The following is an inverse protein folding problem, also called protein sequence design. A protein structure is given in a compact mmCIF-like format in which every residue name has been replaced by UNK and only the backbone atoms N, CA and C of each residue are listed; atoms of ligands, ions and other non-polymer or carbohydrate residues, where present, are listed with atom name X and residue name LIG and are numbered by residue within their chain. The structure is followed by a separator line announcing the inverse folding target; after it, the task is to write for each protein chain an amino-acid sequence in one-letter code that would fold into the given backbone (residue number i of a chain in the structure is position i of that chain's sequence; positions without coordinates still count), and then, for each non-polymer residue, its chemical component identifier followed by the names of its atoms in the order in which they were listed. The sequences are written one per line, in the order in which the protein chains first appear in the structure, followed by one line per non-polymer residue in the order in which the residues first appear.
data_IF_300166399991
#
_entry.id   IF_300166399991
#
_cell.length_a   1.000
_cell.length_b   1.000
_cell.length_c   1.000
_cell.angle_alpha   90.00
_cell.angle_beta   90.00
_cell.angle_gamma   90.00
#
_symmetry.space_group_name_H-M   'P 1'
#
loop_
_entity.id
_entity.type
_entity.pdbx_description
1 polymer ?
#
# COMPACT_ATOMS: atom_id res chain seq x y z
N UNK A 1 -5.11 33.65 93.29
CA UNK A 1 -5.72 32.19 94.08
C UNK A 1 -5.76 31.38 92.76
N UNK A 2 -5.15 30.28 92.83
CA UNK A 2 -6.22 28.77 91.99
C UNK A 2 -6.39 29.46 90.89
N UNK A 3 -5.34 27.95 89.42
CA UNK A 3 -5.61 27.21 89.13
C UNK A 3 -6.52 26.79 88.22
N UNK A 4 -6.01 25.95 87.10
CA UNK A 4 -5.93 25.37 86.32
C UNK A 4 -7.33 25.21 84.83
N UNK A 5 -6.01 25.09 83.47
CA UNK A 5 -5.89 24.26 82.55
C UNK A 5 -7.26 23.85 81.96
N UNK A 6 -7.41 24.19 80.18
CA UNK A 6 -7.44 23.35 78.98
C UNK A 6 -7.61 23.89 77.68
N UNK A 7 -6.80 23.37 77.19
CA UNK A 7 -6.39 22.05 76.60
C UNK A 7 -5.56 22.49 74.94
N UNK A 8 -4.63 21.41 74.62
CA UNK A 8 -4.02 21.56 73.55
C UNK A 8 -4.96 20.86 72.11
N UNK A 9 -4.87 21.54 70.98
CA UNK A 9 -5.53 21.16 69.84
C UNK A 9 -4.45 20.98 69.03
N UNK A 10 -3.47 20.16 68.76
CA UNK A 10 -2.59 19.72 67.31
C UNK A 10 -3.24 19.59 66.11
N UNK A 11 -2.79 20.57 65.08
CA UNK A 11 -3.50 20.60 63.82
C UNK A 11 -2.67 19.85 63.06
N UNK A 12 -3.49 18.70 62.82
CA UNK A 12 -2.87 17.33 62.02
C UNK A 12 -3.14 18.13 60.49
N UNK A 13 -1.96 18.33 59.68
CA UNK A 13 -2.15 18.97 57.96
C UNK A 13 -2.34 17.17 57.64
N UNK A 14 -3.55 17.47 57.25
CA UNK A 14 -3.87 16.26 55.68
C UNK A 14 -3.19 16.56 54.73
N UNK A 15 -2.21 15.98 54.51
CA UNK A 15 -1.53 16.37 53.03
C UNK A 15 -2.30 15.51 52.00
N UNK A 16 -2.68 16.22 51.16
CA UNK A 16 -3.81 15.90 49.90
C UNK A 16 -3.03 15.42 48.61
N UNK A 17 -2.43 14.11 48.86
CA UNK A 17 -1.48 13.75 47.73
C UNK A 17 -2.32 13.18 47.05
N UNK A 18 -2.66 14.13 45.57
CA UNK A 18 -3.97 13.53 44.78
C UNK A 18 -2.78 12.92 43.24
N UNK A 19 -3.21 11.42 43.72
CA UNK A 19 -2.78 10.36 42.76
C UNK A 19 -3.18 10.57 41.40
N UNK A 20 -2.90 11.42 40.58
CA UNK A 20 -3.16 11.22 39.30
C UNK A 20 -3.31 9.49 38.53
N UNK A 21 -4.35 9.08 38.55
CA UNK A 21 -4.48 7.92 37.85
C UNK A 21 -4.31 7.74 35.96
N UNK A 22 -2.76 8.27 35.81
CA UNK A 22 -3.38 7.30 34.12
C UNK A 22 -4.39 7.09 33.99
N UNK A 23 -5.26 7.11 33.45
CA UNK A 23 -6.46 5.85 32.84
C UNK A 23 -5.85 5.76 31.79
N UNK A 24 -6.02 4.43 31.55
CA UNK A 24 -5.19 3.94 30.22
C UNK A 24 -6.28 3.60 29.29
N UNK A 25 -6.75 4.20 28.28
CA UNK A 25 -8.07 4.28 27.72
C UNK A 25 -7.53 3.42 26.79
N UNK A 26 -8.22 2.25 26.64
CA UNK A 26 -8.56 1.10 25.68
C UNK A 26 -9.22 1.84 24.40
N UNK A 27 -8.28 2.02 23.28
CA UNK A 27 -9.05 2.66 21.73
C UNK A 27 -9.53 1.38 21.19
N UNK A 28 -11.00 1.54 21.25
CA UNK A 28 -11.59 0.58 20.06
C UNK A 28 -11.77 1.25 18.89
N UNK A 29 -11.54 0.37 17.63
CA UNK A 29 -11.49 0.95 16.44
C UNK A 29 -13.01 -0.10 15.82
N UNK A 30 -14.06 0.78 15.15
CA UNK A 30 -14.57 0.33 14.63
C UNK A 30 -15.00 0.55 13.38
N UNK A 31 -15.04 -0.69 12.39
CA UNK A 31 -14.71 -0.29 10.66
C UNK A 31 -15.87 -1.22 9.81
N UNK A 32 -16.12 -0.73 9.14
CA UNK A 32 -17.42 -1.83 7.98
C UNK A 32 -16.96 -1.87 6.77
N UNK A 33 -16.90 -3.17 7.00
CA UNK A 33 -15.90 -3.67 5.27
C UNK A 33 -16.87 -4.19 4.55
N UNK A 34 -17.13 -4.08 3.06
CA UNK A 34 -18.25 -4.27 1.93
C UNK A 34 -17.71 -5.60 0.90
N UNK A 35 -18.53 -6.30 0.61
CA UNK A 35 -18.37 -7.60 -0.20
C UNK A 35 -19.54 -7.76 -1.17
N UNK A 36 -19.31 -8.01 -2.39
CA UNK A 36 -20.53 -8.48 -3.75
C UNK A 36 -21.27 -9.66 -3.13
N UNK A 37 -22.35 -10.15 -2.91
CA UNK A 37 -22.68 -11.32 -3.15
C UNK A 37 -22.59 -11.86 -4.74
N UNK A 38 -22.00 -12.72 -4.98
CA UNK A 38 -21.45 -13.43 -6.49
C UNK A 38 -22.24 -15.15 -6.26
N UNK A 39 -23.01 -14.91 -7.42
CA UNK A 39 -23.44 -16.35 -7.56
C UNK A 39 -24.53 -16.97 -6.48
N UNK A 40 -25.12 -16.10 -5.55
CA UNK A 40 -25.36 -16.75 -3.83
C UNK A 40 -24.91 -17.42 -3.06
N UNK A 41 -23.31 -17.21 -3.03
CA UNK A 41 -22.22 -17.93 -2.31
C UNK A 41 -22.23 -16.61 -1.31
N UNK A 42 -23.16 -16.75 -0.08
CA UNK A 42 -23.02 -15.81 1.06
C UNK A 42 -21.64 -15.58 1.95
N UNK A 43 -21.13 -17.02 2.00
CA UNK A 43 -20.03 -17.73 2.53
C UNK A 43 -18.67 -16.68 2.12
N UNK A 44 -18.29 -16.69 1.08
CA UNK A 44 -17.02 -16.09 0.17
C UNK A 44 -17.52 -14.82 -0.02
N UNK A 45 -18.40 -13.89 0.39
CA UNK A 45 -18.61 -12.22 0.44
C UNK A 45 -18.75 -12.19 1.81
N UNK A 46 -18.99 -12.73 2.29
CA UNK A 46 -18.64 -12.65 4.25
C UNK A 46 -17.69 -12.50 4.51
N UNK A 47 -16.44 -13.54 3.82
CA UNK A 47 -15.34 -13.86 4.40
C UNK A 47 -14.39 -12.55 3.53
N UNK A 48 -14.56 -11.66 2.77
CA UNK A 48 -14.06 -10.91 1.83
C UNK A 48 -14.37 -9.24 2.53
N UNK A 49 -16.04 -9.44 3.06
CA UNK A 49 -16.74 -8.09 3.93
C UNK A 49 -15.27 -8.22 5.22
N UNK A 50 -15.17 -9.44 5.93
CA UNK A 50 -14.92 -9.17 7.22
C UNK A 50 -13.01 -8.84 7.24
N UNK A 51 -12.68 -9.43 5.86
CA UNK A 51 -11.43 -8.90 5.56
C UNK A 51 -10.94 -7.57 5.11
N UNK A 52 -11.68 -7.00 4.57
CA UNK A 52 -12.44 -5.40 4.18
C UNK A 52 -12.05 -4.47 5.52
N UNK A 53 -13.07 -4.66 6.33
CA UNK A 53 -13.19 -4.57 7.42
C UNK A 53 -11.87 -4.39 8.75
N UNK A 54 -11.10 -5.34 8.68
CA UNK A 54 -10.36 -5.40 9.72
C UNK A 54 -9.23 -4.91 9.10
N UNK A 55 -8.27 -5.00 7.51
CA UNK A 55 -7.98 -4.02 7.04
C UNK A 55 -7.91 -2.70 7.29
N UNK A 56 -9.51 -2.23 7.15
CA UNK A 56 -9.17 -0.65 7.32
C UNK A 56 -9.24 -0.44 8.26
N UNK A 57 -9.40 -1.29 9.49
CA UNK A 57 -9.34 -0.86 10.95
C UNK A 57 -7.89 -0.55 11.67
N UNK A 58 -6.98 -2.05 10.91
CA UNK A 58 -5.56 -1.66 10.77
C UNK A 58 -4.84 -0.90 10.37
N UNK A 59 -4.97 -0.27 9.13
CA UNK A 59 -4.92 0.97 8.23
C UNK A 59 -4.93 2.35 9.14
N UNK A 60 -6.12 2.54 9.90
CA UNK A 60 -6.20 4.07 10.34
C UNK A 60 -5.46 3.55 11.57
N UNK A 61 -5.70 2.38 12.58
CA UNK A 61 -4.52 2.09 14.01
C UNK A 61 -3.05 2.31 13.51
N UNK A 62 -2.64 2.27 12.24
CA UNK A 62 -1.08 2.48 11.69
C UNK A 62 -0.67 1.26 12.21
N UNK A 63 -1.19 0.02 12.57
CA UNK A 63 -1.14 -1.46 13.06
C UNK A 63 -0.73 -2.37 11.36
N UNK A 64 0.55 -2.85 11.76
CA UNK A 64 0.82 -3.79 10.37
C UNK A 64 0.03 -5.05 10.09
N UNK A 65 -0.45 -4.89 9.02
CA UNK A 65 -1.20 -6.30 8.12
C UNK A 65 -0.42 -7.01 7.90
N UNK A 66 0.37 -7.94 8.83
CA UNK A 66 0.86 -9.67 8.25
C UNK A 66 0.15 -10.35 8.43
N UNK A 67 -0.98 -10.64 8.67
CA UNK A 67 -1.85 -11.86 9.05
C UNK A 67 -3.32 -11.21 8.68
N UNK A 68 -4.07 -10.65 8.09
CA UNK A 68 -5.47 -10.74 8.01
C UNK A 68 -6.30 -12.23 7.62
N UNK A 69 -5.45 -12.94 6.98
CA UNK A 69 -6.55 -13.78 6.40
C UNK A 69 -6.89 -14.85 7.66
N UNK A 70 -5.52 -15.64 8.70
CA UNK A 70 -5.77 -16.22 9.96
C UNK A 70 -7.04 -15.24 10.91
N UNK A 71 -7.08 -13.97 10.51
CA UNK A 71 -8.33 -13.30 11.67
C UNK A 71 -9.41 -13.72 10.68
N UNK A 72 -9.09 -13.66 9.42
CA UNK A 72 -10.85 -13.69 8.67
C UNK A 72 -11.15 -15.21 9.32
N UNK A 73 -10.02 -16.13 9.08
CA UNK A 73 -11.20 -17.46 9.66
C UNK A 73 -11.26 -17.59 11.09
N UNK A 74 -10.68 -16.80 12.16
CA UNK A 74 -11.02 -16.82 13.09
C UNK A 74 -12.37 -16.31 13.60
N UNK A 75 -13.08 -15.05 12.55
CA UNK A 75 -14.16 -14.59 12.75
C UNK A 75 -15.37 -15.45 12.52
N UNK A 76 -14.69 -16.29 11.11
CA UNK A 76 -15.91 -17.29 10.27
C UNK A 76 -16.03 -18.32 10.87
N UNK A 77 -15.35 -18.87 12.09
CA UNK A 77 -14.89 -20.00 12.55
C UNK A 77 -15.77 -20.01 13.92
N UNK A 78 -16.13 -19.10 14.87
CA UNK A 78 -16.73 -18.91 16.28
C UNK A 78 -17.95 -18.20 16.56
N UNK A 79 -18.50 -18.63 17.11
CA UNK A 79 -19.52 -17.90 17.62
C UNK A 79 -19.63 -17.53 19.34
N UNK A 80 -18.08 -17.24 19.95
CA UNK A 80 -18.05 -16.76 21.24
C UNK A 80 -16.80 -16.04 21.00
N UNK A 81 -16.62 -15.16 21.47
CA UNK A 81 -15.61 -14.06 21.17
C UNK A 81 -14.62 -13.64 22.24
N UNK A 82 -13.09 -14.80 22.49
CA UNK A 82 -11.95 -14.25 22.88
C UNK A 82 -11.24 -15.60 22.03
N UNK A 83 -11.00 -14.32 21.10
CA UNK A 83 -9.47 -14.87 20.01
C UNK A 83 -8.22 -13.84 20.14
N UNK A 84 -7.45 -14.13 21.05
CA UNK A 84 -6.13 -13.32 21.26
C UNK A 84 -5.16 -14.16 20.40
N UNK A 85 -5.05 -13.64 19.20
CA UNK A 85 -4.18 -13.62 18.48
C UNK A 85 -2.77 -13.19 18.30
N UNK A 86 -1.57 -13.40 18.13
CA UNK A 86 -0.64 -12.82 18.04
C UNK A 86 -0.23 -11.81 16.92
N UNK A 87 -0.15 -10.59 17.56
CA UNK A 87 0.12 -9.45 16.89
C UNK A 87 -0.68 -8.22 17.54
N UNK A 88 -0.54 -6.95 16.63
CA UNK A 88 -1.51 -5.95 17.25
C UNK A 88 -3.06 -5.51 17.70
N UNK A 89 -3.85 -6.85 17.52
CA UNK A 89 -5.37 -7.26 17.34
C UNK A 89 -5.07 -7.61 18.63
N UNK A 90 -5.71 -7.61 19.94
CA UNK A 90 -5.93 -8.26 21.22
C UNK A 90 -7.68 -8.95 21.14
N UNK A 91 -8.32 -8.20 20.18
CA UNK A 91 -9.72 -8.63 20.19
C UNK A 91 -10.76 -7.96 19.00
N UNK A 92 -11.40 -8.85 18.33
CA UNK A 92 -12.20 -8.78 17.42
C UNK A 92 -13.74 -9.31 18.02
N UNK A 93 -14.92 -8.09 17.53
CA UNK A 93 -15.97 -8.29 17.86
C UNK A 93 -17.13 -7.82 16.67
N UNK A 94 -17.63 -8.94 16.70
CA UNK A 94 -18.84 -8.89 15.00
C UNK A 94 -20.05 -7.49 16.09
N UNK A 95 -20.01 -6.50 15.05
CA UNK A 95 -21.37 -5.70 15.85
C UNK A 95 -22.79 -5.67 15.04
N UNK A 96 -22.05 -6.03 13.78
CA UNK A 96 -23.72 -6.13 12.40
C UNK A 96 -23.45 -7.21 11.26
N UNK A 97 -23.97 -7.55 11.13
CA UNK A 97 -23.76 -8.36 10.00
C UNK A 97 -25.20 -7.49 9.11
N UNK A 98 -25.19 -6.69 7.86
CA UNK A 98 -26.36 -6.26 7.30
C UNK A 98 -26.08 -6.64 5.78
N UNK A 99 -26.99 -6.93 5.35
CA UNK A 99 -27.26 -7.64 3.39
C UNK A 99 -28.52 -6.17 2.93
N UNK A 100 -27.51 -5.90 2.23
CA UNK A 100 -28.36 -4.76 1.19
C UNK A 100 -27.89 -4.88 -0.20
N UNK A 101 -29.18 -5.37 -0.62
CA UNK A 101 -29.23 -6.15 -2.09
C UNK A 101 -28.76 -7.49 -2.29
N UNK A 102 -27.23 -6.94 -2.88
CA UNK A 102 -25.83 -8.03 -3.20
C UNK A 102 -24.94 -7.38 -2.69
N UNK A 103 -24.69 -7.04 -1.54
CA UNK A 103 -23.80 -6.77 -1.08
C UNK A 103 -23.88 -6.74 0.76
N UNK A 104 -22.51 -7.28 1.16
CA UNK A 104 -22.79 -7.48 2.68
C UNK A 104 -21.61 -6.34 3.10
N UNK A 105 -22.70 -6.28 4.30
CA UNK A 105 -21.88 -5.10 4.75
C UNK A 105 -21.18 -5.28 6.44
N UNK A 106 -20.38 -5.59 6.68
CA UNK A 106 -20.18 -6.41 8.25
C UNK A 106 -19.43 -4.95 9.03
N UNK A 107 -19.75 -4.77 10.31
CA UNK A 107 -19.11 -4.00 11.23
C UNK A 107 -18.64 -4.55 12.06
N UNK A 108 -17.21 -4.71 12.29
CA UNK A 108 -16.23 -4.57 13.46
C UNK A 108 -15.86 -4.10 13.93
N UNK A 109 -15.55 -4.46 15.58
CA UNK A 109 -15.14 -3.66 16.69
C UNK A 109 -13.88 -4.40 17.05
N UNK A 110 -12.93 -3.58 16.63
CA UNK A 110 -11.43 -4.45 17.40
C UNK A 110 -10.59 -3.26 18.09
N UNK A 111 -9.81 -4.47 19.31
CA UNK A 111 -9.12 -3.34 20.18
C UNK A 111 -7.66 -3.73 19.52
N UNK A 112 -6.76 -2.42 19.14
CA UNK A 112 -5.98 -2.57 18.34
C UNK A 112 -4.90 -1.97 19.65
N UNK A 113 -3.77 -2.84 19.73
CA UNK A 113 -2.52 -2.32 20.62
C UNK A 113 -1.61 -2.55 19.20
N UNK A 114 -1.40 -1.10 18.42
CA UNK A 114 -0.51 -1.17 17.49
C UNK A 114 0.68 -0.94 18.52
N UNK A 115 1.86 -1.96 18.12
CA UNK A 115 2.93 -1.50 18.76
C UNK A 115 3.81 -0.31 18.31
N UNK A 116 4.04 0.74 19.39
CA UNK A 116 4.65 1.72 19.19
C UNK A 116 6.01 1.57 18.15
N UNK A 117 6.11 0.97 17.42
CA UNK A 117 7.31 1.47 16.33
C UNK A 117 6.58 2.72 16.02
N UNK A 118 7.23 4.08 16.47
CA UNK A 118 7.28 5.45 15.77
C UNK A 118 7.34 5.10 14.53
N UNK A 119 6.85 4.58 13.81
CA UNK A 119 7.06 5.06 12.37
C UNK A 119 5.69 6.35 12.32
N UNK A 120 6.73 7.55 12.18
CA UNK A 120 6.13 8.79 12.06
C UNK A 120 5.00 8.52 11.16
N UNK A 121 3.79 8.72 11.64
CA UNK A 121 2.70 8.32 10.21
C UNK A 121 3.18 9.89 9.54
N UNK A 122 3.36 9.60 8.28
CA UNK A 122 4.23 10.17 7.47
C UNK A 122 3.02 10.85 6.66
N UNK A 123 2.95 12.09 7.54
CA UNK A 123 2.08 13.07 6.82
C UNK A 123 1.53 13.93 5.55
N UNK A 124 2.58 13.04 4.51
CA UNK A 124 3.27 12.84 3.30
C UNK A 124 2.36 12.20 2.49
N UNK A 125 1.96 12.39 1.85
CA UNK A 125 1.64 11.57 0.20
C UNK A 125 2.48 10.95 -0.32
N UNK A 126 2.72 9.30 -0.40
CA UNK A 126 3.80 8.80 -1.24
C UNK A 126 3.07 8.82 -2.70
N UNK A 127 3.85 8.64 -4.10
CA UNK A 127 3.05 8.42 -5.38
C UNK A 127 3.83 7.39 -5.40
N UNK A 128 3.07 6.36 -5.71
CA UNK A 128 3.08 5.17 -6.59
C UNK A 128 3.24 4.78 -8.24
N UNK A 129 4.13 4.62 -9.05
CA UNK A 129 3.87 4.53 -10.29
C UNK A 129 3.08 2.62 -11.32
N UNK A 130 2.41 2.88 -11.38
CA UNK A 130 1.19 1.92 -11.63
C UNK A 130 1.95 1.61 -13.14
N UNK A 131 2.56 0.67 -13.29
CA UNK A 131 2.97 0.27 -14.84
C UNK A 131 2.62 -0.90 -15.36
N UNK A 132 2.69 -0.60 -16.81
CA UNK A 132 2.15 -1.80 -17.42
C UNK A 132 2.60 -3.31 -17.30
N UNK A 133 2.11 -4.47 -16.86
CA UNK A 133 2.53 -5.52 -16.62
C UNK A 133 2.87 -6.17 -17.75
N UNK A 134 4.26 -7.22 -17.43
CA UNK A 134 4.46 -7.60 -18.61
C UNK A 134 4.19 -8.96 -18.66
N UNK A 135 3.43 -9.10 -20.30
CA UNK A 135 3.04 -10.79 -20.53
C UNK A 135 4.30 -11.49 -20.66
N UNK A 136 4.48 -12.35 -19.80
CA UNK A 136 5.67 -13.62 -20.36
C UNK A 136 5.58 -14.00 -21.36
N UNK A 137 4.03 -15.25 -21.19
CA UNK A 137 3.78 -16.39 -22.51
C UNK A 137 2.50 -15.48 -23.41
N UNK A 138 3.23 -14.38 -24.46
CA UNK A 138 1.86 -13.69 -25.56
C UNK A 138 0.89 -15.00 -26.29
N UNK A 139 1.12 -16.33 -26.45
CA UNK A 139 0.50 -17.53 -27.00
C UNK A 139 -0.18 -17.72 -26.05
N UNK A 140 -0.35 -17.37 -24.99
CA UNK A 140 -1.62 -17.46 -23.64
C UNK A 140 -3.07 -16.99 -23.71
N UNK A 141 -2.47 -15.68 -24.54
CA UNK A 141 -3.29 -15.05 -24.82
C UNK A 141 -4.60 -14.66 -26.11
N UNK A 142 -3.82 -16.04 -26.81
CA UNK A 142 -4.70 -16.46 -28.48
C UNK A 142 -6.30 -16.36 -27.53
N UNK A 143 -6.75 -17.60 -26.80
CA UNK A 143 -8.21 -18.11 -26.23
C UNK A 143 -8.60 -16.30 -25.97
N UNK A 144 -9.59 -16.28 -26.95
CA UNK A 144 -10.22 -14.96 -26.82
C UNK A 144 -9.87 -13.63 -27.33
N UNK A 145 -8.79 -14.01 -28.19
CA UNK A 145 -7.73 -12.93 -28.38
C UNK A 145 -7.48 -11.47 -27.57
N UNK A 146 -7.30 -11.74 -26.29
CA UNK A 146 -7.03 -10.85 -25.02
C UNK A 146 -5.57 -10.37 -25.06
N UNK A 147 -5.13 -10.27 -26.60
CA UNK A 147 -3.33 -9.28 -26.27
C UNK A 147 -3.42 -8.66 -25.18
N UNK A 148 -4.00 -7.42 -25.51
CA UNK A 148 -4.24 -6.41 -24.60
C UNK A 148 -4.45 -6.76 -23.06
N UNK A 149 -4.64 -7.63 -22.11
CA UNK A 149 -4.91 -8.24 -20.98
C UNK A 149 -4.47 -7.69 -20.01
N UNK A 150 -2.69 -7.57 -20.70
CA UNK A 150 -1.70 -6.81 -19.18
C UNK A 150 -1.65 -5.43 -19.51
N UNK A 151 -2.48 -4.87 -20.22
CA UNK A 151 -2.88 -3.19 -19.86
C UNK A 151 -3.93 -2.87 -19.26
N UNK A 152 -4.86 -3.58 -19.22
CA UNK A 152 -6.15 -4.10 -18.68
C UNK A 152 -6.51 -3.96 -17.57
N UNK A 153 -5.59 -5.31 -16.84
CA UNK A 153 -5.36 -5.47 -15.73
C UNK A 153 -4.67 -4.36 -14.73
N UNK A 154 -3.56 -3.66 -15.40
CA UNK A 154 -2.69 -2.48 -14.75
C UNK A 154 -3.74 -1.31 -14.36
N UNK A 155 -4.27 -1.15 -15.82
CA UNK A 155 -5.41 -0.18 -15.53
C UNK A 155 -6.31 -0.19 -14.74
N UNK A 156 -7.34 -1.41 -14.25
CA UNK A 156 -7.73 -1.97 -13.23
C UNK A 156 -7.50 -2.09 -12.27
N UNK A 157 -6.50 -2.24 -11.54
CA UNK A 157 -5.20 -1.97 -10.91
C UNK A 157 -5.23 -0.52 -10.23
N UNK A 158 -5.21 0.31 -10.80
CA UNK A 158 -4.32 1.78 -10.71
C UNK A 158 -5.70 2.18 -10.42
N UNK A 159 -7.15 1.83 -11.15
CA UNK A 159 -8.49 2.57 -10.89
C UNK A 159 -8.92 1.89 -9.07
N UNK A 160 -8.49 0.56 -8.87
CA UNK A 160 -8.33 0.14 -7.52
C UNK A 160 -8.02 0.87 -6.34
N UNK A 161 -6.55 0.78 -6.33
CA UNK A 161 -5.50 1.80 -5.89
C UNK A 161 -5.98 3.07 -5.42
N UNK A 162 -6.85 3.76 -6.76
CA UNK A 162 -7.24 5.16 -6.65
C UNK A 162 -8.40 5.40 -5.63
N UNK A 163 -8.83 4.45 -5.79
CA UNK A 163 -10.68 4.55 -4.82
C UNK A 163 -10.43 3.71 -3.83
N UNK A 164 -8.96 3.20 -3.34
CA UNK A 164 -8.41 2.95 -1.83
C UNK A 164 -8.30 4.15 -0.69
N UNK A 165 -8.68 4.14 0.15
CA UNK A 165 -8.42 5.32 1.24
C UNK A 165 -6.89 4.83 1.99
N UNK A 166 -6.18 4.82 0.95
CA UNK A 166 -4.47 4.17 1.50
C UNK A 166 -3.32 5.98 1.18
N UNK A 167 -2.23 5.62 2.09
CA UNK A 167 -1.35 6.87 2.38
C UNK A 167 -0.72 7.23 1.06
N UNK A 168 -0.81 5.93 0.28
CA UNK A 168 0.26 5.84 -0.84
C UNK A 168 -0.51 6.19 -2.57
N UNK A 169 -1.00 7.71 -3.03
CA UNK A 169 -1.11 7.21 -4.14
C UNK A 169 -1.27 7.28 -5.87
N UNK A 170 -1.74 6.63 -6.33
CA UNK A 170 -1.04 5.92 -7.49
C UNK A 170 -0.87 7.07 -8.77
N UNK A 171 0.13 6.34 -9.72
CA UNK A 171 0.05 7.31 -10.93
C UNK A 171 0.43 6.32 -11.49
N UNK A 172 -0.48 6.78 -13.09
CA UNK A 172 -0.84 5.98 -14.21
C UNK A 172 0.65 5.68 -15.03
N UNK A 173 1.19 4.43 -14.98
CA UNK A 173 2.29 4.30 -15.95
C UNK A 173 2.15 3.23 -16.93
N UNK A 174 0.39 2.91 -17.17
CA UNK A 174 0.23 1.56 -18.02
C UNK A 174 0.18 1.84 -19.20
N UNK A 175 0.63 2.40 -19.94
CA UNK A 175 0.34 2.92 -21.19
C UNK A 175 1.65 3.03 -22.01
N UNK A 176 2.96 2.23 -20.80
CA UNK A 176 3.61 2.25 -21.85
C UNK A 176 4.37 0.86 -21.60
N UNK A 177 4.63 0.24 -22.76
CA UNK A 177 5.01 -1.83 -22.27
C UNK A 177 6.11 -1.61 -21.93
N UNK A 178 6.67 -2.26 -20.88
CA UNK A 178 8.15 -2.19 -20.31
C UNK A 178 8.33 -3.81 -20.18
N UNK A 179 9.63 -3.84 -20.05
CA UNK A 179 10.23 -5.35 -20.43
C UNK A 179 11.02 -5.38 -19.29
N UNK A 180 10.06 -6.13 -18.23
CA UNK A 180 11.16 -6.12 -16.67
C UNK A 180 11.17 -8.00 -16.08
N UNK A 181 11.27 -8.32 -17.03
CA UNK A 181 11.49 -9.93 -16.60
C UNK A 181 12.85 -9.96 -15.77
N UNK A 182 13.77 -8.81 -15.97
CA UNK A 182 15.56 -9.05 -15.48
C UNK A 182 14.93 -8.14 -13.62
N UNK A 183 13.89 -7.84 -13.43
CA UNK A 183 13.59 -7.44 -12.20
C UNK A 183 13.22 -8.46 -11.38
N UNK A 184 12.33 -9.69 -11.79
CA UNK A 184 12.10 -10.68 -11.33
C UNK A 184 12.81 -11.62 -10.82
N UNK A 185 14.55 -11.49 -11.40
CA UNK A 185 15.28 -12.60 -11.12
C UNK A 185 16.12 -12.47 -9.84
N UNK A 186 17.10 -13.56 -9.35
CA UNK A 186 17.28 -13.52 -7.90
C UNK A 186 18.82 -12.48 -8.24
N UNK A 187 19.42 -12.35 -9.47
CA UNK A 187 20.88 -12.08 -10.04
C UNK A 187 20.88 -10.26 -9.31
N UNK A 188 19.94 -9.46 -9.09
CA UNK A 188 19.67 -8.46 -8.71
C UNK A 188 20.44 -7.45 -10.05
N UNK A 189 20.14 -7.99 -11.42
CA UNK A 189 21.09 -7.23 -12.35
C UNK A 189 20.04 -6.36 -13.15
N UNK A 190 19.01 -5.37 -12.77
CA UNK A 190 18.10 -4.73 -13.11
C UNK A 190 18.49 -3.52 -13.20
N UNK A 191 17.75 -2.42 -14.41
CA UNK A 191 18.30 -1.62 -15.15
C UNK A 191 17.78 -0.41 -14.01
N UNK A 192 18.73 0.51 -13.21
CA UNK A 192 18.44 1.50 -12.81
C UNK A 192 18.23 2.80 -13.62
N UNK A 193 18.15 2.43 -14.68
CA UNK A 193 17.65 3.48 -15.61
C UNK A 193 16.54 3.66 -16.04
N UNK A 194 16.42 2.47 -16.62
CA UNK A 194 14.42 2.04 -16.19
C UNK A 194 13.50 2.75 -15.05
N UNK A 195 13.99 2.59 -13.94
CA UNK A 195 13.72 2.86 -12.80
C UNK A 195 13.85 4.48 -12.63
N UNK A 196 14.58 4.83 -12.75
CA UNK A 196 14.55 6.69 -12.89
C UNK A 196 13.88 7.37 -14.05
N UNK A 197 13.97 6.66 -15.17
CA UNK A 197 12.99 6.91 -16.46
C UNK A 197 12.00 6.76 -15.89
N UNK A 198 10.96 5.91 -15.36
CA UNK A 198 9.51 5.73 -14.71
C UNK A 198 9.67 6.64 -13.61
N UNK A 199 10.54 7.06 -12.89
CA UNK A 199 9.71 7.84 -11.75
C UNK A 199 10.62 9.29 -12.12
N UNK A 200 11.19 9.79 -13.28
CA UNK A 200 11.23 11.21 -13.58
C UNK A 200 9.81 11.19 -14.42
N UNK A 201 9.43 10.58 -15.23
CA UNK A 201 7.75 10.91 -15.56
C UNK A 201 6.65 10.91 -15.28
N UNK A 202 6.46 9.96 -14.30
CA UNK A 202 5.76 9.95 -13.15
C UNK A 202 5.43 10.68 -12.35
N UNK A 203 7.44 11.38 -11.65
CA UNK A 203 6.82 12.28 -10.96
C UNK A 203 6.39 11.25 -9.03
N UNK A 204 6.69 10.05 -9.18
CA UNK A 204 6.70 9.07 -8.14
C UNK A 204 7.40 8.56 -7.73
N UNK A 205 7.42 8.68 -6.31
CA UNK A 205 8.55 8.44 -5.17
C UNK A 205 8.67 6.46 -5.34
N UNK A 206 8.04 5.89 -5.79
CA UNK A 206 8.03 4.49 -5.99
C UNK A 206 7.91 3.98 -7.43
N UNK A 207 8.08 2.74 -7.60
CA UNK A 207 7.69 2.15 -8.74
C UNK A 207 7.40 0.30 -8.34
N UNK A 208 6.04 0.50 -9.03
CA UNK A 208 5.25 -0.90 -8.87
C UNK A 208 5.36 -1.85 -10.26
N UNK A 209 6.33 -2.81 -10.60
CA UNK A 209 6.61 -3.48 -11.96
C UNK A 209 5.67 -4.64 -11.75
N UNK A 210 5.22 -5.54 -12.68
CA UNK A 210 4.79 -6.18 -12.72
C UNK A 210 4.71 -7.48 -13.89
N UNK A 211 4.71 -8.63 -13.88
CA UNK A 211 4.84 -9.83 -14.53
C UNK A 211 3.77 -11.06 -14.58
N UNK A 212 2.92 -11.07 -15.40
CA UNK A 212 2.04 -11.92 -15.46
C UNK A 212 3.39 -13.11 -16.09
N UNK A 213 2.69 -14.15 -15.40
CA UNK A 213 3.39 -15.81 -15.60
C UNK A 213 2.84 -16.47 -16.66
N UNK A 214 1.51 -16.59 -15.84
CA UNK A 214 0.25 -17.83 -16.63
C UNK A 214 -1.02 -17.19 -17.25
N UNK A 215 -1.73 -17.44 -18.31
CA UNK A 215 -2.65 -16.71 -18.30
C UNK A 215 -3.39 -18.17 -19.01
N UNK A 216 -2.79 -19.46 -18.71
CA UNK A 216 -3.20 -20.24 -19.13
C UNK A 216 -4.75 -21.27 -19.20
N UNK A 217 -5.37 -21.83 -20.04
CA UNK A 217 -6.86 -22.30 -19.95
C UNK A 217 -6.52 -23.54 -19.13
N UNK A 218 -7.10 -23.87 -18.45
CA UNK A 218 -6.49 -25.10 -17.39
C UNK A 218 -7.77 -26.07 -17.85
N UNK A 219 -7.99 -27.38 -17.06
CA UNK A 219 -8.68 -28.52 -17.75
C UNK A 219 -10.40 -28.18 -18.28
N UNK A 220 -10.50 -28.99 -18.83
CA UNK A 220 -12.41 -28.58 -19.15
C UNK A 220 -12.98 -29.26 -17.79
N UNK A 221 -13.63 -28.48 -17.18
CA UNK A 221 -14.86 -28.94 -15.81
C UNK A 221 -15.97 -29.72 -16.35
N UNK A 222 -16.00 -29.35 -17.52
CA UNK A 222 -17.52 -31.01 -17.69
C UNK A 222 -17.01 -32.16 -18.20
N UNK A 223 -18.16 -32.85 -17.60
CA UNK A 223 -17.64 -34.47 -18.14
C UNK A 223 -17.45 -34.49 -19.90
N UNK A 224 -16.53 -35.31 -20.14
CA UNK A 224 -16.75 -35.76 -21.71
C UNK A 224 -17.83 -36.24 -22.36
N UNK A 225 -18.70 -36.91 -21.53
CA UNK A 225 -19.97 -37.74 -21.63
C UNK A 225 -20.84 -36.38 -21.61
N UNK A 226 -20.64 -35.16 -21.15
CA UNK A 226 -21.77 -34.32 -21.33
C UNK A 226 -21.96 -33.39 -22.44
N UNK A 227 -22.29 -34.35 -23.83
CA UNK A 227 -22.07 -33.40 -25.14
C UNK A 227 -23.02 -32.39 -25.16
N UNK A 228 -23.69 -32.52 -24.46
CA UNK A 228 -25.57 -31.45 -24.46
C UNK A 228 -25.17 -30.42 -23.36
N UNK A 229 -23.63 -30.00 -22.60
CA UNK A 229 -23.28 -29.40 -22.01
C UNK A 229 -22.43 -28.53 -22.93
N UNK A 230 -22.70 -26.62 -22.96
CA UNK A 230 -21.50 -26.05 -23.57
C UNK A 230 -20.06 -26.35 -22.58
N UNK A 231 -18.84 -26.48 -23.58
CA UNK A 231 -17.34 -26.97 -22.45
C UNK A 231 -17.22 -25.76 -21.75
N UNK A 232 -16.89 -25.90 -20.42
CA UNK A 232 -16.73 -24.30 -19.61
C UNK A 232 -15.50 -25.18 -18.97
N UNK A 233 -14.24 -23.96 -19.03
CA UNK A 233 -12.81 -24.00 -18.54
C UNK A 233 -12.64 -23.30 -17.61
N UNK A 234 -11.90 -23.70 -16.56
CA UNK A 234 -11.25 -22.39 -15.89
C UNK A 234 -9.62 -21.91 -16.69
N UNK A 235 -9.41 -20.40 -16.16
CA UNK A 235 -8.55 -20.24 -16.70
C UNK A 235 -7.62 -19.82 -15.63
N UNK A 236 -6.23 -20.12 -15.74
CA UNK A 236 -4.99 -19.29 -14.61
C UNK A 236 -5.23 -17.82 -14.92
N UNK A 237 -4.92 -17.64 -13.81
CA UNK A 237 -3.81 -15.74 -13.46
C UNK A 237 -2.74 -16.03 -12.29
N UNK A 238 -1.58 -15.83 -12.88
CA UNK A 238 -0.36 -15.73 -12.16
C UNK A 238 0.14 -14.35 -12.00
N UNK A 239 0.24 -13.85 -11.71
CA UNK A 239 1.42 -12.61 -11.30
C UNK A 239 2.07 -12.15 -10.51
N UNK A 240 3.42 -11.59 -10.72
CA UNK A 240 4.42 -11.44 -9.69
C UNK A 240 4.20 -9.65 -9.57
N UNK A 241 4.35 -9.31 -8.86
CA UNK A 241 4.73 -7.90 -8.21
C UNK A 241 5.80 -7.41 -7.33
N UNK A 242 6.59 -6.37 -7.81
CA UNK A 242 7.92 -6.26 -7.18
C UNK A 242 7.86 -4.24 -7.08
N UNK A 243 7.90 -3.57 -5.52
CA UNK A 243 7.90 -2.32 -5.54
C UNK A 243 9.83 -2.16 -5.24
N UNK A 244 9.92 -0.84 -6.16
CA UNK A 244 11.12 -0.11 -5.98
C UNK A 244 10.85 1.28 -5.15
N UNK A 245 11.93 1.27 -4.48
CA UNK A 245 12.43 2.58 -3.93
C UNK A 245 12.71 3.71 -5.84
N UNK A 246 12.06 4.61 -6.03
CA UNK A 246 12.70 5.77 -7.13
C UNK A 246 13.78 6.44 -6.55
N UNK A 247 14.44 6.28 -5.43
CA UNK A 247 15.46 7.15 -5.48
C UNK A 247 16.66 6.16 -5.15
N UNK A 248 16.41 5.06 -4.09
CA UNK A 248 17.39 4.55 -3.87
C UNK A 248 17.66 2.81 -5.02
N UNK A 249 17.00 2.79 -5.86
CA UNK A 249 16.41 1.86 -6.71
C UNK A 249 16.27 0.36 -5.70
N UNK A 250 16.49 0.32 -5.02
CA UNK A 250 16.29 -0.71 -3.64
C UNK A 250 14.70 -1.62 -3.99
N UNK A 251 15.12 -3.09 -4.11
CA UNK A 251 13.92 -3.88 -4.02
C UNK A 251 13.35 -3.82 -2.77
N UNK A 252 12.24 -3.16 -2.29
CA UNK A 252 11.62 -3.21 -0.90
C UNK A 252 10.87 -4.32 -0.92
N UNK A 253 10.09 -4.15 -1.81
CA UNK A 253 8.74 -5.60 -1.63
C UNK A 253 8.70 -6.29 -2.93
N UNK A 254 8.22 -7.42 -2.67
CA UNK A 254 8.32 -8.49 -3.63
C UNK A 254 7.25 -9.49 -3.48
N UNK A 255 5.85 -10.00 -4.11
CA UNK A 255 5.11 -10.75 -3.69
C UNK A 255 4.12 -11.96 -5.21
N UNK A 256 3.82 -12.96 -5.18
CA UNK A 256 3.35 -13.72 -5.92
C UNK A 256 1.87 -13.90 -5.60
N UNK A 257 1.05 -13.67 -6.42
CA UNK A 257 -0.39 -14.13 -6.63
C UNK A 257 -0.70 -14.94 -7.68
N UNK A 258 -1.70 -15.94 -7.47
CA UNK A 258 -2.19 -16.89 -8.13
C UNK A 258 -3.71 -17.10 -7.91
N UNK A 259 -4.41 -17.01 -8.90
CA UNK A 259 -6.03 -17.40 -9.14
C UNK A 259 -6.65 -18.22 -10.11
N UNK A 260 -7.42 -18.73 -10.44
CA UNK A 260 -8.68 -19.20 -11.56
C UNK A 260 -9.88 -18.46 -11.53
N UNK A 261 -10.30 -18.97 -12.51
CA UNK A 261 -11.36 -18.10 -12.83
C UNK A 261 -12.47 -18.78 -14.06
N UNK A 262 -13.47 -19.21 -14.00
CA UNK A 262 -14.60 -19.70 -14.74
C UNK A 262 -14.02 -18.95 -16.05
N UNK A 263 -13.56 -19.36 -17.46
CA UNK A 263 -13.67 -18.44 -18.40
C UNK A 263 -15.64 -18.95 -19.18
N UNK A 264 -16.30 -17.54 -19.64
CA UNK A 264 -17.74 -18.38 -19.77
C UNK A 264 -17.69 -18.06 -20.97
N UNK A 265 -16.49 -18.20 -22.05
CA UNK A 265 -16.64 -18.13 -23.28
C UNK A 265 -16.35 -19.56 -24.45
N UNK A 266 -16.72 -19.27 -25.70
CA UNK A 266 -16.75 -20.39 -26.50
C UNK A 266 -15.33 -19.66 -26.78
N UNK A 267 -14.87 -20.93 -27.49
CA UNK A 267 -13.35 -20.70 -27.76
C UNK A 267 -12.77 -19.63 -28.95
N UNK A 268 -14.14 -19.38 -29.40
CA UNK A 268 -13.86 -18.53 -30.90
C UNK A 268 -13.94 -17.11 -30.91
N UNK A 269 -14.47 -16.88 -29.45
CA UNK A 269 -15.28 -15.49 -29.36
C UNK A 269 -14.11 -14.63 -29.17
N UNK A 270 -14.47 -13.74 -29.50
CA UNK A 270 -13.34 -12.44 -29.42
C UNK A 270 -13.80 -11.68 -28.43
N UNK A 271 -12.93 -11.56 -27.24
CA UNK A 271 -13.26 -10.94 -26.00
C UNK A 271 -12.49 -9.24 -26.09
N UNK A 272 -13.51 -7.93 -25.73
CA UNK A 272 -13.19 -7.07 -24.90
C UNK A 272 -12.56 -7.28 -24.01
N UNK A 273 -11.31 -7.19 -23.46
CA UNK A 273 -10.86 -7.10 -22.16
C UNK A 273 -11.04 -5.53 -21.22
N UNK A 274 -11.29 -4.85 -21.80
CA UNK A 274 -11.83 -3.23 -21.33
C UNK A 274 -13.03 -2.98 -21.34
N UNK A 275 -14.33 -4.07 -21.51
CA UNK A 275 -15.68 -4.21 -21.35
C UNK A 275 -16.04 -4.59 -20.02
N UNK A 276 -17.10 -3.53 -19.41
CA UNK A 276 -17.74 -4.10 -18.06
C UNK A 276 -17.78 -5.95 -18.12
N UNK A 277 -18.43 -6.47 -19.38
CA UNK A 277 -18.94 -7.29 -19.47
C UNK A 277 -18.15 -8.64 -19.00
N UNK A 278 -16.27 -8.30 -19.36
CA UNK A 278 -15.55 -8.74 -19.04
C UNK A 278 -14.71 -8.88 -17.83
N UNK A 279 -15.05 -7.92 -16.70
CA UNK A 279 -14.67 -7.68 -15.23
C UNK A 279 -15.99 -8.27 -14.63
N UNK A 280 -16.83 -7.98 -15.23
CA UNK A 280 -18.36 -9.17 -14.58
C UNK A 280 -17.96 -10.50 -14.63
N UNK A 281 -17.32 -11.47 -15.41
CA UNK A 281 -17.37 -12.63 -15.29
C UNK A 281 -16.63 -12.98 -14.60
N UNK A 282 -16.95 -14.84 -13.91
CA UNK A 282 -15.93 -15.22 -12.58
C UNK A 282 -14.21 -14.96 -12.61
N UNK A 283 -13.64 -14.89 -13.90
CA UNK A 283 -12.20 -15.07 -13.99
C UNK A 283 -11.84 -13.50 -14.01
N UNK A 284 -12.97 -12.54 -15.09
CA UNK A 284 -12.74 -10.59 -14.43
C UNK A 284 -12.51 -10.89 -12.86
N UNK A 285 -13.48 -11.13 -12.19
CA UNK A 285 -13.54 -11.12 -10.67
C UNK A 285 -12.64 -11.55 -9.55
N UNK A 286 -11.92 -12.64 -10.33
CA UNK A 286 -10.52 -13.32 -9.96
C UNK A 286 -9.65 -12.61 -10.10
N UNK A 287 -9.59 -12.20 -10.89
CA UNK A 287 -8.23 -10.89 -11.22
C UNK A 287 -8.35 -10.05 -10.14
N UNK A 288 -9.98 -8.54 -10.28
CA UNK A 288 -9.90 -7.77 -9.25
C UNK A 288 -9.79 -8.12 -7.48
N UNK A 289 -10.27 -9.48 -7.06
CA UNK A 289 -10.22 -9.86 -5.91
C UNK A 289 -8.33 -10.16 -5.53
N UNK A 290 -7.75 -10.29 -6.62
CA UNK A 290 -5.83 -10.26 -6.63
C UNK A 290 -5.68 -8.81 -6.31
N UNK A 291 -6.48 -7.56 -7.41
CA UNK A 291 -6.03 -6.21 -7.21
C UNK A 291 -6.64 -6.07 -5.56
N UNK A 292 -7.63 -6.41 -5.35
CA UNK A 292 -7.83 -5.66 -3.61
C UNK A 292 -6.73 -6.37 -2.80
N UNK A 293 -6.64 -7.67 -2.97
CA UNK A 293 -5.64 -8.13 -1.59
C UNK A 293 -4.29 -7.35 -1.84
N UNK A 294 -3.77 -6.89 -3.56
CA UNK A 294 -2.25 -6.27 -3.72
C UNK A 294 -2.58 -5.21 -3.16
N UNK A 295 -3.37 -4.14 -2.75
CA UNK A 295 -3.48 -2.81 -2.13
C UNK A 295 -3.71 -2.90 -0.76
N UNK A 296 -3.55 -4.13 -0.35
CA UNK A 296 -3.89 -3.85 1.18
C UNK A 296 -2.21 -4.34 1.28
N UNK A 297 -1.78 -5.53 0.37
CA UNK A 297 -0.17 -5.55 1.05
C UNK A 297 0.55 -4.51 0.77
N UNK A 298 0.07 -3.73 -0.60
CA UNK A 298 0.75 -2.36 -0.74
C UNK A 298 1.24 -1.27 0.13
N UNK A 299 -0.49 -0.93 1.04
CA UNK A 299 -0.31 -0.62 1.55
C UNK A 299 0.10 -0.77 3.24
N UNK A 300 0.27 -1.84 3.23
CA UNK A 300 1.07 -2.52 4.70
C UNK A 300 2.38 -2.56 4.00
N UNK A 301 3.24 -2.64 3.26
CA UNK A 301 4.73 -2.71 2.62
C UNK A 301 5.25 -1.27 3.13
N UNK A 302 4.34 -0.20 2.54
CA UNK A 302 4.54 1.18 2.28
C UNK A 302 4.26 2.16 3.67
N UNK A 303 3.68 1.29 4.53
CA UNK A 303 3.33 2.29 5.88
C UNK A 303 4.35 2.98 6.43
N UNK A 304 5.68 2.16 6.65
CA UNK A 304 6.85 3.20 7.39
C UNK A 304 7.84 3.70 6.37
N UNK A 305 7.48 3.70 4.74
CA UNK A 305 8.86 3.97 3.98
C UNK A 305 8.56 5.53 4.02
N UNK A 306 9.78 6.24 3.94
CA UNK A 306 9.58 7.72 3.70
C UNK A 306 9.70 8.26 2.82
N UNK A 307 8.66 9.78 2.38
CA UNK A 307 8.45 10.42 1.65
C UNK A 307 10.15 10.80 1.20
N UNK A 308 10.49 10.57 -0.03
CA UNK A 308 11.65 11.27 -0.48
C UNK A 308 11.02 12.05 -1.32
N UNK A 309 12.40 13.05 -1.75
CA UNK A 309 11.66 13.59 -3.43
C UNK A 309 13.55 13.76 -3.52
N UNK A 310 13.40 14.68 -5.26
CA UNK A 310 15.18 14.83 -5.41
C UNK A 310 14.86 16.16 -5.66
N UNK A 311 16.11 17.07 -6.15
CA UNK A 311 16.03 18.04 -6.63
C UNK A 311 15.78 17.60 -8.52
N UNK A 312 15.28 18.58 -8.94
CA UNK A 312 14.72 18.58 -10.66
C UNK A 312 16.14 19.59 -11.31
N UNK A 313 15.69 20.69 -10.37
CA UNK A 313 16.60 21.60 -11.05
C UNK A 313 17.48 22.80 -9.84
N UNK A 314 18.54 23.58 -10.39
CA UNK A 314 19.53 24.55 -9.65
C UNK A 314 19.27 25.54 -9.96
N UNK A 315 19.30 26.75 -9.68
CA UNK A 315 19.64 28.03 -10.56
C UNK A 315 19.59 29.12 -9.09
N UNK A 316 20.67 29.75 -9.01
CA UNK A 316 21.33 31.25 -7.89
C UNK A 316 20.43 30.63 -6.80
N UNK A 317 20.84 29.47 -5.93
CA UNK A 317 20.31 29.67 -4.56
C UNK A 317 19.19 28.75 -4.56
N UNK A 318 18.47 28.66 -5.80
CA UNK A 318 17.22 28.25 -5.94
C UNK A 318 17.10 26.55 -6.07
N UNK A 319 16.35 25.92 -5.41
CA UNK A 319 16.45 24.64 -5.96
C UNK A 319 14.62 24.21 -6.25
N UNK A 320 14.51 23.16 -7.33
CA UNK A 320 13.12 23.13 -8.01
C UNK A 320 13.01 21.33 -7.42
N UNK A 321 11.92 21.03 -6.45
CA UNK A 321 11.75 19.97 -5.77
C UNK A 321 10.71 19.17 -6.45
N UNK A 322 10.82 18.09 -6.80
CA UNK A 322 9.67 16.77 -6.91
C UNK A 322 8.34 16.53 -5.78
N UNK A 323 8.67 17.41 -4.68
CA UNK A 323 7.67 17.48 -3.70
C UNK A 323 6.54 18.57 -3.71
N UNK A 324 5.47 18.45 -3.78
CA UNK A 324 4.15 19.79 -3.57
C UNK A 324 3.09 19.62 -2.82
N UNK A 325 2.55 20.47 -2.87
CA UNK A 325 1.20 20.37 -1.99
C UNK A 325 0.27 18.78 -1.79
N UNK A 326 0.34 18.02 -3.06
CA UNK A 326 -0.48 16.62 -3.00
C UNK A 326 0.92 15.83 -2.68
N UNK A 327 1.56 16.18 -2.01
CA UNK A 327 2.81 15.61 -0.87
C UNK A 327 2.69 15.66 -0.10
N UNK A 328 1.61 16.63 0.57
CA UNK A 328 1.48 17.63 2.07
C UNK A 328 2.45 17.99 2.01
N UNK A 329 3.33 19.03 1.16
CA UNK A 329 4.20 20.03 1.49
C UNK A 329 3.70 21.04 2.07
N UNK A 330 4.08 21.99 2.86
CA UNK A 330 3.86 23.28 3.61
C UNK A 330 4.59 24.25 3.23
N UNK A 331 4.53 25.32 2.82
CA UNK A 331 5.37 26.81 2.94
C UNK A 331 5.81 27.48 3.97
N UNK A 332 7.43 27.11 4.17
CA UNK A 332 8.12 27.66 4.53
C UNK A 332 8.85 26.31 5.54
N UNK A 333 8.52 25.37 5.51
CA UNK A 333 8.79 23.85 5.61
C UNK A 333 10.25 23.76 5.51
N UNK A 334 10.86 23.17 6.13
CA UNK A 334 12.54 23.02 6.39
C UNK A 334 12.53 21.71 5.69
N UNK A 335 13.41 20.83 5.07
CA UNK A 335 14.18 19.88 4.45
C UNK A 335 15.18 20.03 4.38
N UNK A 336 15.83 18.30 4.60
CA UNK A 336 17.71 17.97 4.89
C UNK A 336 17.84 17.53 3.22
N UNK A 337 18.88 17.95 2.89
CA UNK A 337 19.26 17.03 1.28
C UNK A 337 20.24 15.89 1.93
N UNK A 338 20.05 15.09 1.15
CA UNK A 338 20.96 13.95 1.10
C UNK A 338 22.04 13.83 -0.29
N UNK A 339 22.82 13.47 -0.13
CA UNK A 339 23.69 13.29 -1.07
C UNK A 339 23.61 11.31 -2.05
N UNK A 340 22.53 11.48 -2.93
CA UNK A 340 22.72 10.10 -3.65
C UNK A 340 24.20 9.83 -4.18
N UNK A 341 24.73 8.68 -3.89
CA UNK A 341 25.70 7.81 -3.58
C UNK A 341 25.88 5.99 -4.29
N UNK A 342 26.91 5.93 -4.87
CA UNK A 342 26.49 4.37 -5.19
C UNK A 342 28.02 3.87 -4.29
N UNK A 343 28.26 2.82 -3.64
CA UNK A 343 29.26 2.09 -3.19
C UNK A 343 29.69 1.01 -4.32
N UNK A 344 30.61 0.21 -4.88
CA UNK A 344 30.93 -0.93 -5.46
C UNK A 344 31.13 -2.05 -4.82
N UNK A 345 30.86 -2.74 -4.85
CA UNK A 345 31.28 -4.29 -4.07
C UNK A 345 32.84 -4.61 -4.98
N UNK A 346 33.14 -5.62 -4.17
CA UNK A 346 34.36 -6.82 -4.58
C UNK A 346 33.89 -6.93 -6.06
N UNK A 347 32.88 -7.60 -6.50
CA UNK A 347 32.36 -7.65 -7.62
C UNK A 347 32.11 -6.48 -8.63
N UNK A 348 32.32 -5.28 -8.71
CA UNK A 348 31.38 -4.59 -9.40
C UNK A 348 29.85 -4.08 -9.07
N UNK A 349 29.30 -4.99 -8.15
CA UNK A 349 27.39 -4.29 -7.91
C UNK A 349 27.91 -3.50 -7.25
N UNK A 350 26.47 -1.91 -8.08
CA UNK A 350 26.11 -1.00 -6.76
C UNK A 350 25.47 -1.10 -5.85
N UNK A 351 26.14 -0.90 -4.80
CA UNK A 351 25.25 -0.40 -3.71
C UNK A 351 25.07 0.57 -3.38
N UNK A 352 23.81 0.70 -2.63
CA UNK A 352 23.06 2.12 -2.41
C UNK A 352 23.49 2.93 -1.05
N UNK A 353 24.23 3.85 -1.32
CA UNK A 353 24.62 4.62 -0.36
C UNK A 353 24.29 6.49 -0.27
N UNK A 354 23.92 6.55 0.68
CA UNK A 354 23.31 8.06 1.30
C UNK A 354 24.32 8.61 2.28
N UNK A 355 24.93 10.15 1.56
CA UNK A 355 25.19 10.56 2.96
C UNK A 355 24.35 12.03 3.12
N UNK A 356 23.71 12.17 4.06
CA UNK A 356 23.03 12.95 4.59
C UNK A 356 23.74 14.18 4.64
N UNK A 357 23.97 15.61 4.06
CA UNK A 357 24.15 17.08 4.61
C UNK A 357 23.71 17.39 5.52
N UNK A 358 24.49 18.36 6.11
CA UNK A 358 24.13 19.80 7.03
C UNK A 358 23.47 20.94 6.36
N UNK A 359 23.27 20.95 4.98
CA UNK A 359 22.62 21.61 4.07
C UNK A 359 20.95 21.26 4.32
N UNK A 360 20.52 22.57 4.54
CA UNK A 360 19.05 22.40 4.66
C UNK A 360 18.11 23.55 3.86
N UNK A 361 17.15 23.24 3.87
CA UNK A 361 16.37 24.32 2.31
C UNK A 361 14.85 24.31 2.90
N UNK A 362 14.61 25.95 2.78
CA UNK A 362 13.31 26.14 2.97
C UNK A 362 12.38 26.47 1.67
N UNK A 363 10.69 25.88 1.90
CA UNK A 363 10.36 25.69 1.22
C UNK A 363 9.53 27.12 1.00
N UNK A 364 9.86 28.03 -0.03
CA UNK A 364 9.54 29.24 -0.39
C UNK A 364 7.75 29.02 -1.65
N UNK A 365 7.91 28.82 -2.26
CA UNK A 365 7.24 28.45 -2.75
C UNK A 365 6.52 27.09 -3.10
N UNK A 366 5.16 27.03 -3.48
CA UNK A 366 4.54 25.31 -3.30
C UNK A 366 3.47 25.56 -4.88
N UNK A 367 3.76 24.55 -5.53
CA UNK A 367 2.99 24.44 -6.87
C UNK A 367 2.22 22.65 -6.22
N UNK A 368 1.26 22.64 -7.26
CA UNK A 368 0.88 21.05 -6.84
C UNK A 368 1.28 19.56 -6.92
N UNK A 369 2.75 19.79 -7.81
CA UNK A 369 3.56 18.85 -7.68
C UNK A 369 5.09 18.80 -7.55
N UNK A 370 5.53 20.14 -7.56
CA UNK A 370 6.50 20.89 -7.18
C UNK A 370 6.24 21.93 -6.33
N UNK A 371 7.88 22.13 -5.62
CA UNK A 371 8.01 23.26 -5.43
C UNK A 371 9.15 24.20 -5.09
N UNK A 372 9.43 25.08 -4.81
CA UNK A 372 10.93 25.84 -5.08
C UNK A 372 11.36 25.95 -3.31
N UNK A 373 12.46 25.48 -3.38
CA UNK A 373 13.22 25.74 -1.75
C UNK A 373 14.39 26.53 -2.47
N UNK A 374 14.92 26.94 -0.85
CA UNK A 374 15.81 28.43 -0.87
C UNK A 374 17.10 27.67 0.36
N UNK A 375 18.11 28.09 0.13
CA UNK A 375 18.67 27.66 1.15
C UNK A 375 18.68 28.60 2.39
N UNK A 376 18.65 27.75 3.95
CA UNK A 376 18.28 29.00 5.46
C UNK A 376 19.29 29.93 5.21
N UNK A 377 19.10 30.94 5.85
CA UNK A 377 20.07 32.53 5.65
C UNK A 377 21.05 32.67 4.59
N UNK A 378 20.93 32.03 3.47
CA UNK A 378 21.40 32.28 2.38
C UNK A 378 22.68 31.55 2.36
N UNK A 379 23.04 30.74 3.21
CA UNK A 379 24.49 29.58 3.14
C UNK A 379 24.62 29.32 1.67
N UNK A 380 25.73 29.32 1.36
CA UNK A 380 26.30 28.59 0.22
C UNK A 380 25.40 26.89 0.26
N UNK A 381 25.21 26.52 -1.13
CA UNK A 381 24.78 25.12 -1.06
C UNK A 381 25.55 24.23 -1.59
N UNK A 382 27.30 24.13 -0.73
CA UNK A 382 28.62 23.09 -1.66
C UNK A 382 27.95 22.06 -2.26
N UNK A 383 28.29 21.64 -3.44
CA UNK A 383 27.92 20.55 -3.88
C UNK A 383 26.97 19.43 -3.61
N UNK A 384 25.71 20.47 -3.88
CA UNK A 384 24.51 19.64 -4.20
C UNK A 384 23.95 19.45 -6.37
N UNK A 385 23.55 18.29 -6.32
CA UNK A 385 23.42 17.78 -7.47
C UNK A 385 21.89 17.60 -7.76
N UNK A 386 21.19 17.84 -9.40
CA UNK A 386 20.29 17.01 -9.83
C UNK A 386 20.47 15.84 -9.38
N UNK A 387 18.93 15.18 -8.85
CA UNK A 387 18.77 13.80 -8.31
C UNK A 387 19.60 13.81 -7.11
N UNK A 388 19.82 15.11 -6.01
CA UNK A 388 19.99 14.66 -4.68
C UNK A 388 18.68 14.57 -4.30
N UNK A 389 18.93 13.80 -2.92
CA UNK A 389 17.26 13.30 -2.54
C UNK A 389 17.31 14.52 -1.62
N UNK A 390 16.03 14.92 -1.45
CA UNK A 390 15.67 15.73 -0.28
C UNK A 390 13.97 15.10 0.84
N UNK A 391 15.00 15.27 1.97
CA UNK A 391 13.91 14.24 3.18
C UNK A 391 13.31 15.82 4.03
N UNK A 392 12.48 14.98 4.83
CA UNK A 392 12.14 16.05 5.82
C UNK A 392 12.99 16.34 7.04
N UNK A 393 13.14 17.34 7.60
CA UNK A 393 13.85 17.41 8.94
C UNK A 393 13.19 16.83 9.79
N UNK A 394 13.64 16.18 10.65
CA UNK A 394 12.97 15.37 11.98
C UNK A 394 12.69 16.48 12.65
N UNK A 395 11.12 16.52 13.48
CA UNK A 395 10.43 17.69 14.19
C UNK A 395 10.92 17.27 15.59
N UNK A 396 12.31 17.56 15.78
CA UNK A 396 12.93 17.83 17.40
C UNK A 396 11.33 17.98 17.98
#
# INVERSE_FOLDING_TARGET
MKNKTIASLKGLGLAFTILFSNNSLAQWFESTGHAVVKNGDTSQAKSAAIKDAITQALVFSGARVSSVQTLVDGVLTQDQLKISSHGEIQKIELISEDRHNDTYAITLRLDIFAQAEECPANQYTKFIAVTQSQLANREQARMGQIFDVNKAISEHLYASLSNTQMAAKPTAYYNMPLRVDHFFTQQYDYSNALLEEITSRSNSQYVLLSRIRDLSVNHKINNDYAFWQDDSFKRAYKVDYVLFDGTTYEKLWQKSYQTEGIWPYKKTEIIDVYSDRFWATDYGQAISDINQTLTYDLQAAMACLPTQGKILHIENDRLIINLGKAHGLEQGQILNIAHHNYLTDAQGNKLPHKITTLNQIKVTQLYQQSAVAMSIDKQPLPNIQINDIVELAASE
#
